data_IF_975099286032
#
_entry.id   IF_975099286032
#
_cell.length_a   1.000
_cell.length_b   1.000
_cell.length_c   1.000
_cell.angle_alpha   90.00
_cell.angle_beta   90.00
_cell.angle_gamma   90.00
#
_symmetry.space_group_name_H-M   'P 1'
#
loop_
_entity.id
_entity.type
_entity.pdbx_description
1 polymer ?
#
# COMPACT_ATOMS: atom_id res chain seq x y z
N UNK A 1 -19.38 2.72 17.29
CA UNK A 1 -20.66 1.67 16.20
C UNK A 1 -21.16 0.24 17.32
N UNK A 2 -22.05 -0.56 17.02
CA UNK A 2 -22.50 -1.55 17.53
C UNK A 2 -22.17 -2.86 16.96
N UNK A 3 -21.78 -4.25 17.79
CA UNK A 3 -21.87 -5.12 17.11
C UNK A 3 -23.12 -5.44 17.31
N UNK A 4 -24.13 -5.35 16.49
CA UNK A 4 -25.43 -5.74 16.41
C UNK A 4 -25.81 -7.17 15.43
N UNK A 5 -26.62 -7.41 14.85
CA UNK A 5 -27.32 -8.97 14.53
C UNK A 5 -27.14 -8.66 12.92
N UNK A 6 -27.30 -6.94 12.17
CA UNK A 6 -27.22 -7.17 11.17
C UNK A 6 -25.66 -6.68 10.61
N UNK A 7 -24.08 -6.07 11.60
CA UNK A 7 -23.15 -6.19 11.59
C UNK A 7 -22.75 -7.72 11.49
N UNK A 8 -23.07 -8.51 12.46
CA UNK A 8 -23.00 -9.83 13.23
C UNK A 8 -22.98 -10.38 11.52
N UNK A 9 -24.52 -10.93 10.85
CA UNK A 9 -24.51 -11.49 9.94
C UNK A 9 -23.85 -10.61 8.28
N UNK A 10 -23.18 -9.68 8.14
CA UNK A 10 -22.58 -9.40 6.95
C UNK A 10 -21.11 -9.19 6.79
N UNK A 11 -20.72 -9.65 8.57
CA UNK A 11 -19.01 -9.70 8.59
C UNK A 11 -18.78 -10.79 9.06
N UNK A 12 -19.77 -12.22 9.27
CA UNK A 12 -19.39 -13.55 9.45
C UNK A 12 -18.82 -14.43 8.26
N UNK A 13 -18.99 -13.72 7.14
CA UNK A 13 -18.03 -14.65 5.97
C UNK A 13 -16.81 -14.08 6.03
N UNK A 14 -15.77 -13.15 6.44
CA UNK A 14 -15.00 -12.26 6.68
C UNK A 14 -14.68 -13.21 8.03
N UNK A 15 -14.93 -12.99 8.73
CA UNK A 15 -14.58 -13.81 10.31
C UNK A 15 -14.38 -15.32 10.44
N UNK A 16 -14.77 -15.90 9.45
CA UNK A 16 -14.34 -17.42 9.18
C UNK A 16 -13.43 -17.67 8.39
N UNK A 17 -12.54 -16.52 7.60
CA UNK A 17 -11.50 -16.33 7.29
C UNK A 17 -10.60 -16.61 8.01
N UNK A 18 -10.70 -16.17 9.62
CA UNK A 18 -9.49 -15.41 10.14
C UNK A 18 -9.44 -15.65 11.50
N UNK A 19 -10.90 -16.40 12.10
CA UNK A 19 -11.32 -17.01 13.37
C UNK A 19 -10.40 -18.28 13.59
N UNK A 20 -9.45 -18.45 13.24
CA UNK A 20 -7.90 -19.44 13.47
C UNK A 20 -7.04 -18.45 14.20
N UNK A 21 -7.26 -17.36 13.87
CA UNK A 21 -6.46 -16.11 14.29
C UNK A 21 -6.55 -14.90 15.06
N UNK A 22 -8.34 -14.52 14.96
CA UNK A 22 -8.62 -13.87 15.77
C UNK A 22 -9.73 -13.95 16.71
N UNK A 23 -10.00 -13.60 17.97
CA UNK A 23 -10.69 -14.51 18.50
C UNK A 23 -11.75 -13.15 18.74
N UNK A 24 -13.33 -14.24 18.69
CA UNK A 24 -14.67 -13.25 18.85
C UNK A 24 -14.58 -11.47 19.47
N UNK A 25 -14.10 -12.04 20.10
CA UNK A 25 -14.13 -11.11 21.25
C UNK A 25 -13.47 -9.25 20.79
N UNK A 26 -12.91 -10.20 19.89
CA UNK A 26 -11.50 -8.50 19.43
C UNK A 26 -12.07 -8.45 18.35
N UNK A 27 -13.02 -9.50 17.10
CA UNK A 27 -13.37 -10.02 16.20
C UNK A 27 -14.69 -8.31 16.49
N UNK A 28 -15.38 -8.76 17.28
CA UNK A 28 -16.56 -8.18 17.84
C UNK A 28 -16.17 -6.55 17.93
N UNK A 29 -14.85 -5.89 18.04
CA UNK A 29 -14.40 -4.15 17.91
C UNK A 29 -14.48 -3.90 16.78
N UNK A 30 -13.50 -4.95 15.75
CA UNK A 30 -13.30 -4.74 14.27
C UNK A 30 -14.63 -4.51 13.34
N UNK A 31 -15.51 -5.78 13.64
CA UNK A 31 -16.58 -5.94 12.80
C UNK A 31 -17.37 -4.84 12.27
N UNK A 32 -17.63 -3.74 13.21
CA UNK A 32 -18.26 -2.38 13.08
C UNK A 32 -18.05 -1.62 11.95
N UNK A 33 -16.42 -1.27 12.39
CA UNK A 33 -15.63 -0.57 11.13
C UNK A 33 -15.97 -1.03 9.69
N UNK A 34 -15.54 -2.75 9.84
CA UNK A 34 -15.05 -3.18 8.67
C UNK A 34 -16.38 -3.15 7.70
N UNK A 35 -17.79 -3.23 8.46
CA UNK A 35 -18.83 -3.19 8.39
C UNK A 35 -19.01 -1.23 7.36
N UNK A 36 -19.08 -0.70 7.74
CA UNK A 36 -19.31 0.77 7.28
C UNK A 36 -17.67 1.14 6.58
N UNK A 37 -16.91 0.56 6.84
CA UNK A 37 -15.86 1.11 5.71
C UNK A 37 -16.55 0.44 4.16
N UNK A 38 -16.96 -0.95 4.11
CA UNK A 38 -17.07 -1.81 3.07
C UNK A 38 -18.78 -1.38 2.37
N UNK A 39 -19.17 -0.56 3.28
CA UNK A 39 -20.35 0.31 2.58
C UNK A 39 -19.93 1.46 1.77
N UNK A 40 -19.09 2.26 2.70
CA UNK A 40 -19.01 3.71 2.66
C UNK A 40 -17.99 3.31 0.80
N UNK A 41 -17.04 2.44 1.05
CA UNK A 41 -16.02 2.49 0.05
C UNK A 41 -17.07 2.08 -1.76
N UNK A 42 -17.93 1.23 -1.47
CA UNK A 42 -18.57 1.49 -2.15
C UNK A 42 -19.91 2.22 -2.62
N UNK A 43 -19.97 3.47 -1.56
CA UNK A 43 -21.16 4.87 -2.20
C UNK A 43 -19.71 5.42 -2.35
N UNK A 44 -18.67 5.51 -2.39
CA UNK A 44 -17.65 6.41 -2.58
C UNK A 44 -16.84 6.03 -3.98
N UNK A 45 -17.14 5.11 -4.66
CA UNK A 45 -16.64 4.50 -5.79
C UNK A 45 -15.13 4.19 -5.50
N UNK A 46 -14.86 3.85 -4.14
CA UNK A 46 -13.29 3.95 -3.83
C UNK A 46 -12.90 2.24 -3.88
N UNK A 47 -11.78 1.58 -3.97
CA UNK A 47 -10.91 0.59 -4.25
C UNK A 47 -9.98 0.91 -2.89
N UNK A 48 -9.79 -0.11 -2.00
CA UNK A 48 -8.90 -0.46 -0.74
C UNK A 48 -7.75 -1.32 -1.14
N UNK A 49 -6.30 -0.89 -1.38
CA UNK A 49 -4.74 -1.58 -1.84
C UNK A 49 -4.21 -1.89 -0.80
N UNK A 50 -3.99 -2.97 -0.09
CA UNK A 50 -3.66 -3.37 1.07
C UNK A 50 -2.19 -4.13 0.77
N UNK A 51 -1.67 -3.44 1.80
CA UNK A 51 0.15 -4.26 1.59
C UNK A 51 0.09 -5.69 2.36
N UNK A 52 1.07 -6.55 1.80
CA UNK A 52 0.87 -8.49 2.43
C UNK A 52 1.15 -7.81 4.12
N UNK A 53 2.22 -6.87 4.66
CA UNK A 53 2.47 -6.91 6.06
C UNK A 53 0.97 -6.34 6.82
N UNK A 54 -0.05 -5.92 6.48
CA UNK A 54 -1.31 -5.49 6.98
C UNK A 54 -1.99 -6.54 7.99
N UNK A 55 -2.73 -5.97 8.66
CA UNK A 55 -3.45 -7.17 9.51
C UNK A 55 -4.18 -7.98 9.30
N UNK A 56 -5.07 -9.24 9.96
CA UNK A 56 -5.85 -9.80 8.97
C UNK A 56 -7.11 -9.36 9.08
N UNK A 57 -7.62 -8.45 9.69
CA UNK A 57 -8.60 -7.42 9.80
C UNK A 57 -8.60 -6.76 8.66
N UNK A 58 -7.65 -5.79 8.17
CA UNK A 58 -7.92 -4.94 7.44
C UNK A 58 -7.25 -6.17 6.13
N UNK A 59 -6.14 -7.23 5.85
CA UNK A 59 -6.31 -8.01 4.65
C UNK A 59 -7.53 -8.73 4.62
N UNK A 60 -8.68 -9.36 5.09
CA UNK A 60 -9.71 -10.01 4.81
C UNK A 60 -10.67 -8.90 5.01
N UNK A 61 -10.94 -7.99 5.85
CA UNK A 61 -11.60 -7.53 6.07
C UNK A 61 -12.14 -6.39 4.96
N UNK A 62 -11.03 -5.79 5.04
CA UNK A 62 -11.87 -4.42 3.58
C UNK A 62 -10.90 -4.09 2.74
N UNK A 63 -9.73 -4.78 2.49
CA UNK A 63 -8.85 -4.95 1.33
C UNK A 63 -9.79 -5.77 0.34
N UNK A 64 -9.92 -4.93 -0.74
CA UNK A 64 -9.65 -5.20 -2.63
C UNK A 64 -8.86 -6.18 -3.23
N UNK A 65 -7.57 -5.63 -2.59
CA UNK A 65 -6.56 -6.09 -3.91
C UNK A 65 -5.46 -6.36 -2.97
N UNK A 66 -4.56 -7.31 -2.63
CA UNK A 66 -4.01 -7.22 -1.52
C UNK A 66 -2.37 -7.76 -2.03
N UNK A 67 -1.21 -7.49 -2.40
CA UNK A 67 -0.29 -7.61 -3.02
C UNK A 67 0.94 -6.93 -2.36
N UNK A 68 2.26 -7.28 -2.77
CA UNK A 68 3.65 -6.58 -2.74
C UNK A 68 3.53 -4.81 -3.51
N UNK A 69 4.14 -4.20 -3.48
CA UNK A 69 4.20 -2.80 -3.59
C UNK A 69 4.35 -2.42 -4.91
N UNK A 70 4.90 -3.16 -6.39
CA UNK A 70 4.54 -3.01 -7.57
C UNK A 70 3.67 -3.43 -7.87
N UNK A 71 2.69 -4.57 -7.31
CA UNK A 71 1.70 -5.37 -7.75
C UNK A 71 0.39 -4.46 -7.50
N UNK A 72 0.66 -3.37 -6.17
CA UNK A 72 -0.56 -2.75 -5.78
C UNK A 72 -0.47 -1.11 -7.14
N UNK A 73 0.82 -0.97 -7.27
CA UNK A 73 0.65 0.24 -8.03
C UNK A 73 0.04 -0.29 -9.35
N UNK A 74 0.98 -0.91 -9.76
CA UNK A 74 0.04 -1.92 -11.15
C UNK A 74 -1.31 -2.34 -10.95
N UNK A 75 -2.21 -2.18 -10.01
CA UNK A 75 -3.45 -2.26 -9.76
C UNK A 75 -4.32 -1.11 -9.70
N UNK A 76 -3.54 -0.01 -8.68
CA UNK A 76 -3.79 1.31 -8.80
C UNK A 76 -4.19 1.96 -10.04
N UNK A 77 -3.27 1.34 -11.47
CA UNK A 77 -3.33 2.37 -12.55
C UNK A 77 -4.38 1.23 -13.47
N UNK A 78 -5.06 -0.12 -12.90
CA UNK A 78 -5.72 -0.73 -13.83
C UNK A 78 -7.23 -0.57 -12.78
N UNK A 79 -7.30 -0.23 -12.09
CA UNK A 79 -8.85 -0.28 -10.83
C UNK A 79 -9.81 1.41 -12.17
N UNK A 80 -10.97 0.87 -12.15
CA UNK A 80 -12.23 1.79 -12.25
C UNK A 80 -12.36 2.84 -11.36
N UNK A 81 -11.98 2.48 -9.59
CA UNK A 81 -12.29 3.05 -9.00
C UNK A 81 -12.01 4.57 -8.85
N UNK A 82 -12.53 6.36 -8.52
CA UNK A 82 -12.31 7.11 -8.62
C UNK A 82 -11.33 7.46 -7.26
N UNK A 83 -11.50 6.75 -5.87
CA UNK A 83 -10.59 7.02 -4.91
C UNK A 83 -9.60 5.85 -4.84
N UNK A 84 -9.10 5.69 -4.16
CA UNK A 84 -8.13 4.71 -3.84
C UNK A 84 -7.33 4.61 -2.22
N UNK A 85 -7.78 3.97 -1.84
CA UNK A 85 -6.93 4.02 -0.13
C UNK A 85 -5.90 3.25 -0.08
N UNK A 86 -4.73 3.65 0.30
CA UNK A 86 -3.51 3.09 0.26
C UNK A 86 -3.42 2.59 1.78
N UNK A 87 -4.05 1.20 2.29
CA UNK A 87 -3.16 0.48 3.22
C UNK A 87 -1.36 0.15 2.95
N UNK A 88 -0.65 0.71 3.32
CA UNK A 88 0.44 1.20 3.50
C UNK A 88 1.76 1.64 3.74
N UNK A 89 2.28 1.70 3.21
CA UNK A 89 3.74 3.18 3.92
C UNK A 89 3.42 4.25 2.78
N UNK A 90 3.59 5.53 2.94
CA UNK A 90 3.63 6.63 2.47
C UNK A 90 3.99 6.25 0.33
N UNK A 91 5.73 5.99 0.42
CA UNK A 91 6.02 5.97 -0.72
C UNK A 91 5.01 5.20 -1.63
N UNK A 92 4.14 4.29 -1.30
CA UNK A 92 3.59 3.02 -1.89
C UNK A 92 2.42 4.29 -2.13
N UNK A 93 1.88 5.21 -1.19
CA UNK A 93 0.25 5.68 -2.08
C UNK A 93 0.80 6.77 -3.56
N UNK A 94 2.62 7.59 -2.70
CA UNK A 94 3.16 8.32 -3.82
C UNK A 94 3.20 7.39 -5.33
N UNK A 95 3.77 6.06 -4.99
CA UNK A 95 3.94 5.22 -6.17
C UNK A 95 2.31 5.49 -7.14
N UNK A 96 1.65 5.10 -6.54
CA UNK A 96 -0.26 4.73 -6.75
C UNK A 96 -0.71 5.94 -7.55
N UNK A 97 -0.39 7.00 -7.36
CA UNK A 97 -0.62 8.24 -7.49
C UNK A 97 0.13 8.86 -8.88
N UNK A 98 1.59 8.58 -8.96
CA UNK A 98 2.17 8.77 -10.11
C UNK A 98 1.30 7.86 -11.21
N UNK A 99 1.09 6.68 -10.98
CA UNK A 99 0.40 5.40 -11.71
C UNK A 99 -1.03 5.77 -11.94
N UNK A 100 -1.46 6.41 -11.04
CA UNK A 100 -2.96 7.01 -11.19
C UNK A 100 -3.48 8.29 -11.02
N UNK A 101 -2.67 9.51 -12.24
CA UNK A 101 -2.37 10.98 -11.51
C UNK A 101 -4.05 11.75 -11.58
N UNK A 102 -4.73 10.95 -11.99
CA UNK A 102 -6.34 11.95 -12.45
C UNK A 102 -6.95 11.41 -10.75
N UNK A 103 -6.39 10.33 -9.92
CA UNK A 103 -7.32 9.87 -9.17
C UNK A 103 -6.86 10.09 -7.65
N UNK A 104 -8.23 10.33 -6.77
CA UNK A 104 -7.62 10.92 -5.65
C UNK A 104 -7.44 9.13 -4.88
N UNK A 105 -5.98 9.58 -4.18
CA UNK A 105 -5.39 8.54 -3.53
C UNK A 105 -4.98 8.84 -2.05
N UNK A 106 -5.77 8.24 -1.16
CA UNK A 106 -5.87 8.30 0.26
C UNK A 106 -4.61 7.29 1.19
N UNK A 107 -4.05 8.13 2.15
CA UNK A 107 -2.97 7.36 2.82
C UNK A 107 -4.21 7.46 4.42
N UNK A 108 -4.50 6.37 5.10
CA UNK A 108 -5.38 6.49 6.32
C UNK A 108 -4.41 7.20 7.51
N UNK A 109 -2.83 7.33 7.43
CA UNK A 109 -1.69 8.05 8.49
C UNK A 109 -0.57 8.41 7.55
N UNK A 110 -0.59 9.75 7.07
CA UNK A 110 0.32 10.34 6.73
C UNK A 110 2.17 10.45 7.47
N UNK A 111 1.92 9.74 8.75
CA UNK A 111 3.11 9.35 9.67
C UNK A 111 3.69 7.72 9.29
N UNK A 112 2.69 6.82 8.60
CA UNK A 112 2.79 5.51 7.89
C UNK A 112 3.91 5.25 6.88
N UNK A 113 5.43 5.53 7.50
CA UNK A 113 6.89 5.44 6.99
C UNK A 113 7.74 5.08 6.49
N UNK A 114 8.51 4.35 5.34
CA UNK A 114 9.77 3.05 5.86
C UNK A 114 10.63 3.98 5.98
N UNK A 115 11.72 3.02 6.91
CA UNK A 115 13.37 3.74 7.53
C UNK A 115 14.08 3.71 6.15
N UNK A 116 13.67 2.13 5.20
CA UNK A 116 14.79 2.22 4.33
C UNK A 116 14.71 3.28 3.41
N UNK A 117 13.26 3.76 2.72
CA UNK A 117 12.83 4.81 2.22
C UNK A 117 12.82 6.05 2.72
N UNK A 118 13.42 6.36 3.64
CA UNK A 118 13.59 7.26 4.31
C UNK A 118 15.34 8.01 4.21
N UNK A 119 15.69 7.07 4.08
CA UNK A 119 17.34 6.57 4.80
C UNK A 119 18.27 8.06 3.21
N UNK A 120 17.58 8.08 2.33
CA UNK A 120 17.84 9.10 0.73
C UNK A 120 16.89 9.90 1.01
N UNK A 121 16.98 11.26 0.39
CA UNK A 121 16.13 12.40 0.41
C UNK A 121 16.81 12.81 -1.78
N UNK A 122 15.71 13.42 -2.07
CA UNK A 122 16.26 13.61 -3.59
C UNK A 122 16.91 14.60 -3.94
N UNK A 123 17.25 15.75 -2.42
CA UNK A 123 18.53 16.53 -2.08
C UNK A 123 19.74 15.68 -1.88
N UNK A 124 19.68 14.46 -1.56
CA UNK A 124 21.34 14.00 -1.34
C UNK A 124 21.57 13.49 -2.53
N UNK A 125 20.33 12.58 -3.39
CA UNK A 125 20.30 12.34 -5.41
C UNK A 125 21.36 13.54 -5.80
N UNK A 126 20.54 14.40 -5.75
CA UNK A 126 21.23 15.83 -6.51
C UNK A 126 22.86 16.23 -6.01
N UNK A 127 23.06 16.14 -4.68
CA UNK A 127 24.49 15.80 -4.47
C UNK A 127 25.13 15.37 -4.95
N UNK A 128 24.47 14.10 -5.09
CA UNK A 128 25.29 12.45 -5.48
C UNK A 128 25.60 12.78 -7.01
N UNK A 129 24.86 13.58 -7.65
CA UNK A 129 24.83 14.35 -9.07
C UNK A 129 26.22 15.30 -9.16
N UNK A 130 26.26 15.82 -8.44
CA UNK A 130 26.75 17.20 -8.78
C UNK A 130 28.17 16.42 -8.62
N UNK A 131 28.79 15.43 -7.89
CA UNK A 131 29.90 14.86 -6.73
C UNK A 131 30.33 13.76 -8.48
N UNK A 132 29.30 13.25 -9.08
CA UNK A 132 29.86 12.18 -9.75
C UNK A 132 29.04 12.75 -11.19
N UNK A 133 29.52 14.07 -11.69
CA UNK A 133 28.73 14.28 -13.07
C UNK A 133 29.00 12.95 -14.32
N UNK A 134 27.95 13.03 -14.72
CA UNK A 134 27.14 12.13 -15.84
C UNK A 134 27.44 10.67 -15.98
N UNK A 135 27.39 10.57 -14.49
CA UNK A 135 27.05 9.08 -13.94
C UNK A 135 25.75 9.42 -14.11
N UNK A 136 25.25 7.77 -14.38
CA UNK A 136 23.66 7.55 -14.21
C UNK A 136 23.20 7.02 -12.85
N UNK A 137 22.06 7.55 -12.23
CA UNK A 137 21.48 7.08 -10.98
C UNK A 137 20.63 5.60 -10.72
N UNK A 138 20.66 4.97 -10.23
CA UNK A 138 19.73 4.00 -10.18
C UNK A 138 18.95 3.71 -8.81
N UNK A 139 18.26 3.37 -8.89
CA UNK A 139 17.21 3.67 -7.58
C UNK A 139 15.99 2.74 -7.97
N UNK A 140 15.84 1.89 -6.60
CA UNK A 140 15.21 0.60 -5.82
C UNK A 140 13.25 1.34 -6.23
N UNK A 141 12.72 0.59 -6.23
CA UNK A 141 10.61 1.34 -6.51
C UNK A 141 10.93 1.39 -5.58
N UNK A 142 10.93 0.92 -4.15
CA UNK A 142 10.26 1.52 -2.90
C UNK A 142 11.36 2.69 -2.49
N UNK A 143 11.32 3.87 -2.98
CA UNK A 143 11.44 4.83 -2.57
C UNK A 143 10.93 5.91 -2.92
N UNK A 144 10.94 7.18 -2.11
CA UNK A 144 9.88 8.69 -2.21
C UNK A 144 9.47 9.10 -3.34
N UNK A 145 8.89 9.76 -3.59
CA UNK A 145 8.36 10.32 -5.00
C UNK A 145 9.59 11.24 -5.65
N UNK A 146 10.25 12.11 -4.55
CA UNK A 146 11.37 13.09 -4.70
C UNK A 146 12.72 12.30 -5.35
N UNK A 147 12.75 11.24 -4.73
CA UNK A 147 14.20 10.56 -5.33
C UNK A 147 14.08 9.70 -6.53
N UNK A 148 12.59 9.10 -6.80
CA UNK A 148 12.05 9.18 -8.18
C UNK A 148 12.17 9.79 -9.17
N UNK A 149 12.04 11.29 -8.90
CA UNK A 149 12.43 12.55 -10.02
C UNK A 149 13.86 12.80 -10.43
N UNK A 150 14.52 12.61 -9.30
CA UNK A 150 15.97 12.93 -9.78
C UNK A 150 16.79 11.52 -9.81
N UNK A 151 15.88 9.83 -10.40
CA UNK A 151 16.73 8.80 -10.57
C UNK A 151 16.50 8.82 -12.70
N UNK A 152 17.74 8.05 -13.09
CA UNK A 152 17.92 8.28 -13.89
C UNK A 152 17.09 6.26 -14.38
N UNK A 153 17.12 5.52 -13.43
CA UNK A 153 16.30 4.48 -13.52
C UNK A 153 15.86 3.82 -12.44
N UNK A 154 14.32 3.48 -12.66
CA UNK A 154 14.19 2.13 -11.18
C UNK A 154 13.91 1.13 -11.65
N UNK A 155 14.61 0.45 -10.41
CA UNK A 155 14.90 -1.12 -10.64
C UNK A 155 13.57 -1.45 -9.27
N UNK A 156 13.10 -2.87 -9.79
CA UNK A 156 12.04 -3.14 -9.53
C UNK A 156 12.16 -4.63 -8.86
N UNK A 157 13.33 -4.98 -9.35
CA UNK A 157 13.72 -6.72 -8.89
C UNK A 157 14.75 -6.24 -8.60
N UNK A 158 15.57 -6.58 -7.51
CA UNK A 158 16.86 -7.01 -7.67
C UNK A 158 17.56 -8.69 -7.28
N UNK A 159 18.22 -9.40 -8.31
CA UNK A 159 17.78 -10.27 -8.50
C UNK A 159 19.12 -10.68 -7.64
N UNK A 160 20.44 -9.24 -7.48
CA UNK A 160 21.85 -9.64 -7.63
C UNK A 160 21.55 -10.32 -5.50
N UNK A 161 20.37 -10.64 -4.58
CA UNK A 161 20.87 -11.25 -3.45
C UNK A 161 19.43 -12.52 -3.51
N UNK A 162 18.94 -12.64 -4.81
CA UNK A 162 18.09 -13.50 -4.79
C UNK A 162 19.02 -14.94 -5.47
N UNK A 163 19.73 -14.88 -6.46
CA UNK A 163 19.98 -15.67 -7.26
C UNK A 163 21.38 -15.92 -6.67
N UNK A 164 21.26 -17.34 -6.12
CA UNK A 164 22.56 -18.20 -6.49
C UNK A 164 23.04 -18.74 -7.22
N UNK A 165 22.96 -18.21 -8.43
CA UNK A 165 23.11 -18.88 -9.70
C UNK A 165 23.96 -17.30 -10.43
N UNK A 166 23.97 -16.10 -10.06
CA UNK A 166 24.55 -15.32 -10.44
C UNK A 166 26.21 -15.16 -9.62
N UNK A 167 27.51 -15.80 -9.93
CA UNK A 167 28.52 -15.82 -9.86
C UNK A 167 29.18 -15.68 -11.06
#
# INVERSE_FOLDING_TARGET
MEFNSEVKKATNPIYEKISDIMPEIEWSTHAPYIYEINKLKKEKNAVILAHNYQTPEIYHGISDFSADSLALAVEAAKTKADIIVMCGVHFMAETAKLMSPNKKVLLPDMRAGCSLSSSITGADVRKLKKQYPGVPVVSYVNTSADVKAETDCLLYTSDAADESTCV
#
